data_IF_907297886513
#
_entry.id   IF_907297886513
#
_cell.length_a   1.000
_cell.length_b   1.000
_cell.length_c   1.000
_cell.angle_alpha   90.00
_cell.angle_beta   90.00
_cell.angle_gamma   90.00
#
_symmetry.space_group_name_H-M   'P 1'
#
loop_
_entity.id
_entity.type
_entity.pdbx_description
1 polymer ?
#
# COMPACT_ATOMS: atom_id res chain seq x y z
N UNK A 1 17.07 19.46 4.78
CA UNK A 1 16.27 18.61 3.86
C UNK A 1 17.31 18.70 2.26
N UNK A 2 17.61 19.66 1.45
CA UNK A 2 18.48 20.05 0.77
C UNK A 2 19.55 19.03 0.78
N UNK A 3 20.26 18.96 1.70
CA UNK A 3 21.67 17.98 1.84
C UNK A 3 21.20 16.42 1.98
N UNK A 4 19.99 16.56 2.67
CA UNK A 4 19.48 14.86 2.74
C UNK A 4 19.14 14.16 1.12
N UNK A 5 18.76 14.89 0.62
CA UNK A 5 18.32 14.54 -0.99
C UNK A 5 19.74 14.60 -1.81
N UNK A 6 20.90 15.09 -1.42
CA UNK A 6 21.93 15.12 -2.03
C UNK A 6 23.09 13.96 -1.15
N UNK A 7 22.44 13.84 -0.39
CA UNK A 7 23.56 12.25 -0.07
C UNK A 7 22.54 11.35 -0.30
N UNK A 8 21.41 10.93 -0.96
CA UNK A 8 20.76 10.00 -1.45
C UNK A 8 21.31 9.63 -3.05
N UNK A 9 21.51 10.72 -3.57
CA UNK A 9 21.52 11.18 -5.05
C UNK A 9 23.62 10.76 -5.15
N UNK A 10 24.14 10.73 -3.69
CA UNK A 10 25.91 10.67 -3.64
C UNK A 10 25.76 8.96 -3.42
N UNK A 11 24.93 8.64 -2.70
CA UNK A 11 24.60 7.05 -2.70
C UNK A 11 24.43 6.00 -4.11
N UNK A 12 23.47 6.98 -4.76
CA UNK A 12 23.15 6.35 -6.04
C UNK A 12 24.53 6.37 -7.36
N UNK A 13 24.89 7.62 -7.12
CA UNK A 13 26.53 8.09 -7.95
C UNK A 13 27.67 6.87 -7.60
N UNK A 14 27.80 6.50 -6.32
CA UNK A 14 29.03 5.86 -5.82
C UNK A 14 28.66 4.22 -6.02
N UNK A 15 27.74 3.94 -5.74
CA UNK A 15 26.91 2.68 -5.82
C UNK A 15 27.03 2.05 -7.20
N UNK A 16 26.83 3.09 -8.34
CA UNK A 16 27.00 2.81 -9.91
C UNK A 16 28.06 2.85 -10.15
N UNK A 17 29.41 3.82 -9.42
CA UNK A 17 30.64 3.86 -9.96
C UNK A 17 31.33 2.49 -9.32
N UNK A 18 31.24 2.26 -8.41
CA UNK A 18 32.24 0.76 -8.00
C UNK A 18 31.58 -0.50 -8.29
N UNK A 19 30.46 -0.54 -9.21
CA UNK A 19 29.91 -1.51 -9.89
C UNK A 19 30.70 -1.64 -11.09
N UNK A 20 31.23 -0.66 -11.72
CA UNK A 20 32.19 -0.22 -12.78
C UNK A 20 33.98 -0.76 -12.71
N UNK A 21 34.20 -0.92 -11.35
CA UNK A 21 35.69 -1.42 -11.32
C UNK A 21 35.81 -2.32 -10.66
N UNK A 22 36.07 -3.32 -10.95
CA UNK A 22 36.82 -4.93 -10.62
C UNK A 22 38.12 -5.19 -9.80
N UNK A 23 37.45 -4.44 -8.55
CA UNK A 23 38.60 -4.76 -7.28
C UNK A 23 37.86 -5.19 -6.41
N UNK A 24 38.55 -6.25 -5.47
CA UNK A 24 37.41 -6.79 -4.22
C UNK A 24 37.64 -5.96 -3.13
N UNK A 25 36.70 -4.77 -3.19
CA UNK A 25 36.27 -4.35 -2.05
C UNK A 25 35.60 -5.07 -1.12
N UNK A 26 36.19 -5.14 -0.14
CA UNK A 26 36.15 -5.78 1.41
C UNK A 26 34.98 -5.03 2.03
N UNK A 27 33.91 -5.58 1.27
CA UNK A 27 32.42 -4.80 2.09
C UNK A 27 32.22 -4.61 4.03
N UNK A 28 33.43 -5.02 4.58
CA UNK A 28 33.75 -4.94 5.72
C UNK A 28 34.08 -2.97 5.82
N UNK A 29 34.91 -2.35 4.81
CA UNK A 29 35.64 -1.70 4.38
C UNK A 29 34.58 -0.53 4.55
N UNK A 30 33.99 -0.82 3.29
CA UNK A 30 32.84 0.01 2.82
C UNK A 30 31.64 0.11 3.63
N UNK A 31 31.31 -0.59 4.77
CA UNK A 31 30.45 -0.77 5.93
C UNK A 31 30.68 0.28 6.86
N UNK A 32 32.36 0.54 7.32
CA UNK A 32 32.37 1.12 8.16
C UNK A 32 32.76 3.07 7.64
N UNK A 33 32.51 3.12 6.30
CA UNK A 33 33.20 3.90 5.60
C UNK A 33 32.08 4.84 5.74
N UNK A 34 30.83 4.11 5.06
CA UNK A 34 29.78 4.60 4.58
C UNK A 34 29.08 4.89 6.15
N UNK A 35 29.73 4.04 7.65
CA UNK A 35 29.02 4.93 8.97
C UNK A 35 29.92 5.83 9.19
N UNK A 36 31.33 5.76 8.60
CA UNK A 36 32.10 6.97 9.19
C UNK A 36 31.61 8.07 8.95
N UNK A 37 30.93 8.54 7.32
CA UNK A 37 30.52 9.81 6.57
C UNK A 37 29.00 9.83 6.77
N UNK A 38 28.31 9.11 7.02
CA UNK A 38 26.52 9.37 7.78
C UNK A 38 26.90 9.55 9.13
N UNK A 39 28.22 9.14 10.19
CA UNK A 39 28.64 9.98 11.12
C UNK A 39 29.15 11.55 11.36
N UNK A 40 29.79 11.86 10.34
CA UNK A 40 30.09 12.48 10.16
C UNK A 40 29.10 13.95 9.86
N UNK A 41 28.76 13.20 8.99
CA UNK A 41 27.47 14.28 8.57
C UNK A 41 26.69 14.97 9.51
N UNK A 42 25.60 13.53 10.08
CA UNK A 42 25.13 13.63 11.46
C UNK A 42 25.87 14.68 12.55
N UNK A 43 27.08 14.94 12.04
CA UNK A 43 27.56 16.06 13.17
C UNK A 43 27.70 17.12 13.38
N UNK A 44 27.53 17.56 11.51
CA UNK A 44 27.89 18.73 10.88
C UNK A 44 26.21 19.76 11.02
N UNK A 45 24.98 18.35 10.43
CA UNK A 45 23.65 19.78 10.10
C UNK A 45 23.20 19.58 11.70
N UNK A 46 23.79 19.22 12.76
CA UNK A 46 22.21 19.93 13.95
C UNK A 46 22.83 20.30 14.53
N UNK A 47 24.49 20.98 14.43
CA UNK A 47 24.34 22.49 15.44
C UNK A 47 24.29 22.73 16.48
N UNK A 48 24.19 21.36 17.29
CA UNK A 48 24.15 21.30 18.34
C UNK A 48 25.41 20.38 19.09
N UNK A 49 26.33 20.65 19.62
CA UNK A 49 27.36 20.40 20.38
C UNK A 49 26.89 19.17 20.83
N UNK A 50 26.88 17.84 20.50
CA UNK A 50 25.99 16.29 20.88
C UNK A 50 27.38 16.24 21.63
N UNK A 51 27.12 16.07 23.18
CA UNK A 51 28.28 15.18 24.23
C UNK A 51 28.61 14.01 23.10
N UNK A 52 29.72 13.94 23.36
CA UNK A 52 30.63 12.71 22.92
C UNK A 52 29.79 11.28 23.02
N UNK A 53 29.09 11.28 24.48
CA UNK A 53 28.78 10.23 25.30
C UNK A 53 27.16 9.82 24.27
N UNK A 54 26.42 10.62 23.70
CA UNK A 54 25.59 9.94 23.22
C UNK A 54 25.42 9.29 21.84
N UNK A 55 26.85 9.63 21.27
CA UNK A 55 27.08 8.67 19.89
C UNK A 55 27.10 7.08 20.35
N UNK A 56 28.20 7.40 21.81
CA UNK A 56 28.42 5.91 21.98
C UNK A 56 27.17 5.07 22.63
N UNK A 57 25.95 5.87 22.37
CA UNK A 57 25.16 5.07 22.98
C UNK A 57 23.79 5.10 22.04
N UNK A 58 24.50 5.47 20.27
CA UNK A 58 23.84 4.87 19.01
C UNK A 58 24.37 3.64 18.72
N UNK A 59 23.72 2.39 18.53
CA UNK A 59 23.61 1.57 17.78
C UNK A 59 23.05 1.44 16.44
N UNK A 60 23.38 1.58 15.17
CA UNK A 60 23.46 1.24 13.73
C UNK A 60 23.09 -0.06 13.30
N UNK A 61 22.55 -0.26 13.05
CA UNK A 61 22.34 -1.89 12.45
C UNK A 61 21.59 -1.87 10.86
N UNK A 62 22.35 -2.42 9.66
CA UNK A 62 22.06 -2.34 8.41
C UNK A 62 21.63 -3.55 7.88
N UNK A 63 20.47 -3.90 7.62
CA UNK A 63 20.48 -5.16 6.96
C UNK A 63 20.00 -4.88 5.64
N UNK A 64 19.78 -6.10 4.60
CA UNK A 64 19.19 -6.13 3.34
C UNK A 64 18.67 -7.21 2.71
N UNK A 65 18.08 -7.32 1.60
CA UNK A 65 18.37 -8.57 0.40
C UNK A 65 18.09 -7.93 -0.55
N UNK A 66 18.82 -8.60 -1.33
CA UNK A 66 18.31 -9.02 -3.03
C UNK A 66 17.53 -9.82 -3.43
N UNK A 67 16.59 -9.62 -3.83
CA UNK A 67 15.62 -10.81 -4.85
C UNK A 67 15.10 -10.18 -5.96
N UNK A 68 15.13 -11.46 -6.65
CA UNK A 68 14.77 -11.81 -8.10
C UNK A 68 13.80 -12.34 -8.22
N UNK A 69 12.55 -12.48 -9.04
CA UNK A 69 11.17 -12.72 -9.23
C UNK A 69 11.14 -13.09 -10.59
N UNK A 70 11.07 -14.82 -10.98
CA UNK A 70 10.69 -14.91 -12.48
C UNK A 70 9.43 -15.48 -12.48
N UNK A 71 8.09 -15.03 -13.28
CA UNK A 71 6.68 -15.37 -13.32
C UNK A 71 6.50 -14.85 -14.95
N UNK A 72 5.82 -16.01 -14.92
CA UNK A 72 4.73 -16.53 -15.96
C UNK A 72 3.33 -16.29 -15.77
N UNK A 73 2.35 -15.47 -16.91
CA UNK A 73 0.89 -15.24 -16.79
C UNK A 73 0.11 -15.71 -17.97
N UNK A 74 -0.27 -16.45 -18.09
CA UNK A 74 -1.36 -16.94 -19.25
C UNK A 74 -2.11 -15.93 -19.55
N UNK A 75 -2.45 -14.51 -19.35
CA UNK A 75 -2.87 -13.81 -20.07
C UNK A 75 -2.43 -12.34 -19.58
N UNK A 76 -2.90 -11.16 -20.18
CA UNK A 76 -2.80 -9.66 -19.80
C UNK A 76 -3.49 -9.43 -18.45
N UNK A 77 -2.86 -8.42 -17.27
CA UNK A 77 -3.50 -8.09 -16.16
C UNK A 77 -3.40 -7.03 -16.02
N UNK A 78 -4.46 -6.51 -14.93
CA UNK A 78 -3.86 -5.33 -14.23
C UNK A 78 -3.13 -5.45 -13.02
N UNK A 79 -1.91 -4.49 -13.47
CA UNK A 79 -0.57 -4.97 -12.36
C UNK A 79 -0.03 -3.50 -11.80
N UNK A 80 0.42 -3.66 -10.70
CA UNK A 80 1.19 -2.25 -9.94
C UNK A 80 2.94 -2.37 -10.39
N UNK A 81 3.23 -1.37 -10.24
CA UNK A 81 4.75 -1.23 -10.23
C UNK A 81 5.69 -2.18 -11.04
N UNK A 82 5.25 -2.01 -12.52
CA UNK A 82 6.09 -2.86 -13.29
C UNK A 82 5.61 -4.41 -13.18
N UNK A 83 4.43 -4.83 -13.67
CA UNK A 83 3.82 -6.18 -13.37
C UNK A 83 4.16 -6.81 -12.05
N UNK A 84 5.01 -6.62 -10.75
CA UNK A 84 5.08 -7.08 -9.79
C UNK A 84 4.19 -7.60 -9.10
N UNK A 85 2.93 -6.46 -9.19
CA UNK A 85 1.88 -6.88 -8.18
C UNK A 85 0.73 -7.62 -9.32
N UNK A 86 0.32 -9.00 -9.04
CA UNK A 86 -0.54 -8.69 -10.38
C UNK A 86 -2.23 -8.73 -9.57
N UNK A 87 -2.77 -7.92 -9.94
CA UNK A 87 -4.50 -7.72 -8.81
C UNK A 87 -5.33 -8.45 -9.49
N UNK A 88 -5.79 -8.52 -10.83
CA UNK A 88 -6.28 -9.17 -11.55
C UNK A 88 -6.20 -9.42 -13.01
N UNK A 89 -6.79 -10.32 -14.08
CA UNK A 89 -6.68 -10.59 -15.02
C UNK A 89 -7.53 -9.15 -15.66
N UNK A 90 -7.12 -9.10 -17.02
CA UNK A 90 -7.79 -7.99 -17.68
C UNK A 90 -9.34 -8.21 -18.11
N UNK A 91 -10.21 -7.99 -18.74
CA UNK A 91 -11.26 -8.59 -19.25
C UNK A 91 -10.90 -8.57 -20.56
N UNK A 92 -12.43 -9.45 -21.23
CA UNK A 92 -12.09 -10.31 -22.81
C UNK A 92 -12.02 -8.67 -23.71
N UNK A 93 -11.25 -8.66 -24.39
CA UNK A 93 -11.04 -7.72 -25.13
C UNK A 93 -10.85 -8.01 -26.99
N UNK A 94 -11.97 -8.46 -27.59
CA UNK A 94 -12.19 -9.17 -28.90
C UNK A 94 -12.04 -7.61 -30.04
N UNK A 95 -10.87 -7.85 -30.71
CA UNK A 95 -11.28 -7.64 -32.03
C UNK A 95 -11.93 -7.82 -33.18
N UNK A 96 -12.10 -7.45 -34.56
CA UNK A 96 -13.16 -7.38 -35.44
C UNK A 96 -13.07 -8.49 -35.92
N UNK A 97 -12.11 -9.94 -35.65
CA UNK A 97 -11.77 -11.10 -35.85
C UNK A 97 -12.54 -12.24 -35.07
N UNK A 98 -12.62 -11.70 -33.80
CA UNK A 98 -13.02 -12.38 -32.45
C UNK A 98 -12.27 -12.98 -31.35
N UNK A 99 -10.60 -12.46 -31.48
CA UNK A 99 -9.44 -12.76 -31.11
C UNK A 99 -9.78 -12.10 -30.23
N UNK A 100 -9.11 -12.37 -28.55
CA UNK A 100 -9.16 -11.79 -27.55
C UNK A 100 -7.54 -11.37 -27.15
N UNK A 101 -7.69 -10.11 -27.36
CA UNK A 101 -6.17 -9.06 -27.58
C UNK A 101 -5.54 -9.50 -26.11
N UNK A 102 -6.52 -9.63 -25.15
CA UNK A 102 -6.07 -9.67 -23.88
C UNK A 102 -5.31 -11.37 -23.12
N UNK A 103 -5.67 -12.27 -23.91
CA UNK A 103 -4.99 -13.29 -23.97
C UNK A 103 -3.91 -14.17 -24.02
N UNK A 104 -2.94 -13.22 -23.97
CA UNK A 104 -1.31 -13.06 -24.39
C UNK A 104 -0.53 -13.31 -22.89
N UNK A 105 0.15 -14.49 -23.40
CA UNK A 105 0.98 -14.44 -21.94
C UNK A 105 2.02 -13.99 -21.79
N UNK A 106 2.76 -14.32 -21.04
CA UNK A 106 3.77 -12.98 -20.71
C UNK A 106 4.76 -13.71 -19.36
N UNK A 107 6.02 -13.45 -19.79
CA UNK A 107 7.17 -14.08 -18.49
C UNK A 107 7.78 -12.44 -18.22
N UNK A 108 8.21 -12.39 -17.02
CA UNK A 108 8.83 -11.30 -16.73
C UNK A 108 9.95 -12.04 -15.67
N UNK A 109 11.28 -10.95 -16.12
CA UNK A 109 11.95 -11.72 -14.74
C UNK A 109 12.52 -9.89 -13.92
N UNK A 110 12.31 -9.93 -12.88
CA UNK A 110 12.06 -8.97 -11.69
C UNK A 110 13.31 -8.87 -10.75
N UNK A 111 14.16 -7.60 -10.91
CA UNK A 111 15.38 -7.97 -10.02
C UNK A 111 15.20 -6.74 -9.23
N UNK A 112 14.76 -6.08 -9.60
CA UNK A 112 14.27 -4.31 -8.44
C UNK A 112 13.65 -4.19 -6.85
N UNK A 113 13.34 -5.77 -6.68
CA UNK A 113 12.38 -5.98 -5.56
C UNK A 113 13.21 -5.80 -3.96
N UNK A 114 14.56 -5.47 -4.59
CA UNK A 114 15.68 -5.56 -3.43
C UNK A 114 15.69 -4.22 -2.44
N UNK A 115 15.96 -4.63 -0.95
CA UNK A 115 15.68 -3.59 -0.38
C UNK A 115 17.52 -3.42 0.87
N UNK A 116 17.04 -2.07 0.73
CA UNK A 116 18.11 -1.74 1.83
C UNK A 116 17.72 -0.98 3.25
N UNK A 117 18.05 -1.66 4.53
CA UNK A 117 17.38 -0.92 5.78
C UNK A 117 18.61 -0.18 6.32
N UNK A 118 18.09 0.36 8.00
CA UNK A 118 18.68 1.04 8.92
C UNK A 118 17.60 0.86 9.75
N UNK A 119 18.19 0.05 11.04
CA UNK A 119 17.81 0.01 12.27
C UNK A 119 18.88 1.10 13.34
N UNK A 120 17.74 1.45 14.20
CA UNK A 120 18.99 2.83 14.93
C UNK A 120 18.08 2.61 16.12
N UNK A 121 18.88 2.39 17.08
CA UNK A 121 18.61 2.04 18.64
C UNK A 121 19.22 3.48 19.22
N UNK A 122 18.67 4.46 20.18
CA UNK A 122 19.03 5.70 20.56
C UNK A 122 18.97 5.66 21.62
N UNK A 123 19.64 7.27 22.50
CA UNK A 123 19.73 7.29 23.50
C UNK A 123 17.92 7.09 24.46
N UNK A 124 17.40 6.82 25.86
CA UNK A 124 16.35 6.99 26.62
C UNK A 124 15.92 8.70 26.51
N UNK A 125 14.62 8.94 25.96
CA UNK A 125 14.23 10.16 25.68
C UNK A 125 12.97 10.26 26.65
N UNK A 126 12.68 10.90 27.27
CA UNK A 126 11.27 11.14 28.23
C UNK A 126 10.56 9.77 28.46
N UNK A 127 11.92 8.99 29.35
CA UNK A 127 11.53 7.51 30.04
C UNK A 127 11.27 6.46 28.83
N UNK A 128 11.69 6.96 27.50
CA UNK A 128 11.15 5.65 26.78
C UNK A 128 12.52 5.18 25.88
N UNK A 129 12.53 4.10 25.54
CA UNK A 129 14.09 3.77 24.53
C UNK A 129 13.12 4.33 23.02
N UNK A 130 14.37 5.07 22.99
CA UNK A 130 14.03 5.82 21.50
C UNK A 130 14.26 4.77 20.28
N UNK A 131 14.24 4.94 19.02
CA UNK A 131 14.78 4.26 18.14
C UNK A 131 13.81 4.62 16.76
N UNK A 132 14.78 4.50 14.98
CA UNK A 132 14.40 4.92 14.38
C UNK A 132 14.67 3.56 13.19
N UNK A 133 13.36 4.12 12.23
CA UNK A 133 13.65 3.31 11.24
C UNK A 133 13.46 3.70 9.54
N UNK A 134 14.95 3.48 8.96
CA UNK A 134 14.66 3.87 7.51
C UNK A 134 15.10 2.37 6.30
N UNK A 135 13.88 2.06 5.78
CA UNK A 135 14.15 1.39 4.25
C UNK A 135 13.61 1.84 3.11
N UNK A 136 14.36 1.10 2.36
CA UNK A 136 13.92 1.40 0.86
C UNK A 136 14.03 0.36 0.11
N UNK A 137 13.76 0.39 -0.85
CA UNK A 137 13.41 -0.49 -2.31
C UNK A 137 13.59 0.11 -3.29
N UNK A 138 13.82 -0.66 -4.83
CA UNK A 138 14.09 -0.35 -6.20
C UNK A 138 12.16 -0.22 -6.73
N UNK A 139 11.54 -0.45 -5.63
CA UNK A 139 10.03 -0.35 -6.12
C UNK A 139 9.51 0.81 -6.86
N UNK A 140 9.95 1.89 -6.48
CA UNK A 140 8.92 3.14 -7.32
C UNK A 140 9.59 3.14 -8.83
N UNK A 141 8.39 3.35 -9.49
CA UNK A 141 8.28 3.67 -10.86
C UNK A 141 7.83 4.80 -11.25
N UNK A 142 8.55 5.64 -12.22
CA UNK A 142 9.12 6.39 -13.20
C UNK A 142 9.26 5.85 -14.29
N UNK A 143 8.11 7.17 -15.56
CA UNK A 143 8.32 6.33 -16.77
C UNK A 143 9.81 5.76 -17.60
N UNK A 144 9.75 4.49 -17.51
CA UNK A 144 10.89 3.20 -17.97
C UNK A 144 11.85 3.25 -16.80
N UNK A 145 12.21 3.68 -15.68
CA UNK A 145 12.68 3.78 -14.79
C UNK A 145 12.27 3.20 -13.50
N UNK A 146 13.45 2.14 -12.90
CA UNK A 146 13.32 1.98 -11.75
C UNK A 146 13.71 3.27 -10.80
N UNK A 147 12.97 3.55 -9.19
CA UNK A 147 13.26 4.19 -8.83
C UNK A 147 13.15 4.04 -7.21
N UNK A 148 14.17 4.36 -6.86
CA UNK A 148 14.43 4.14 -5.32
C UNK A 148 13.13 5.16 -4.19
N UNK A 149 12.57 3.92 -3.63
CA UNK A 149 11.22 4.38 -2.96
C UNK A 149 11.66 4.04 -1.10
N UNK A 150 11.45 5.38 -0.33
CA UNK A 150 10.69 5.03 0.81
C UNK A 150 10.10 4.45 1.22
N UNK A 151 10.10 2.55 2.12
CA UNK A 151 9.17 2.53 2.84
C UNK A 151 8.97 2.10 3.44
N UNK A 152 9.78 2.66 4.59
CA UNK A 152 9.80 3.28 6.28
C UNK A 152 10.76 4.26 6.42
N UNK A 153 10.18 5.67 7.12
CA UNK A 153 11.18 6.77 7.99
C UNK A 153 10.16 7.00 8.76
N UNK A 154 10.41 5.84 10.35
CA UNK A 154 10.04 6.87 11.35
C UNK A 154 10.89 6.61 12.56
N UNK A 155 10.69 7.73 13.50
CA UNK A 155 11.26 7.83 14.47
C UNK A 155 9.85 6.68 15.84
N UNK A 156 10.62 6.12 16.83
CA UNK A 156 9.79 5.75 17.67
C UNK A 156 10.18 5.92 19.43
N UNK A 157 8.81 5.80 19.94
CA UNK A 157 9.33 5.99 21.66
C UNK A 157 8.56 4.73 22.36
N UNK A 158 9.29 4.04 22.60
CA UNK A 158 8.43 2.50 23.37
C UNK A 158 8.69 3.00 24.61
N UNK A 159 7.89 3.05 25.52
CA UNK A 159 7.60 3.19 27.15
C UNK A 159 7.57 1.45 27.74
N UNK A 160 7.17 0.99 29.09
CA UNK A 160 6.69 0.26 29.08
C UNK A 160 5.52 -0.87 28.45
N UNK A 161 4.62 -0.03 28.58
CA UNK A 161 2.95 -0.41 27.59
C UNK A 161 2.32 0.33 26.55
N UNK A 162 3.26 1.54 26.26
CA UNK A 162 2.82 2.15 25.33
C UNK A 162 4.02 2.56 24.15
N UNK A 163 3.69 2.77 23.19
CA UNK A 163 4.07 3.04 22.05
C UNK A 163 3.69 4.16 21.02
N UNK A 164 4.31 5.24 20.60
CA UNK A 164 4.60 6.17 19.95
C UNK A 164 5.11 6.43 18.55
N UNK A 165 4.69 6.05 17.35
CA UNK A 165 5.69 5.72 16.05
C UNK A 165 4.89 7.58 15.35
N UNK A 166 6.16 7.99 15.38
CA UNK A 166 6.08 9.67 13.84
C UNK A 166 6.75 8.68 12.64
N UNK A 167 6.02 9.08 11.84
CA UNK A 167 6.66 8.80 10.58
C UNK A 167 5.75 8.33 9.69
N UNK A 168 6.57 7.60 8.51
CA UNK A 168 5.56 6.79 7.25
C UNK A 168 6.20 5.23 7.55
N UNK A 169 5.03 4.32 7.69
CA UNK A 169 5.37 3.06 7.90
C UNK A 169 3.68 2.20 7.43
N UNK A 170 3.59 0.94 7.63
CA UNK A 170 2.80 0.16 7.03
C UNK A 170 1.29 0.89 7.82
N UNK A 171 0.41 1.08 6.76
CA UNK A 171 -1.21 1.05 7.41
C UNK A 171 -1.91 0.17 8.58
N UNK A 172 -1.69 0.90 9.92
CA UNK A 172 -2.30 -0.32 10.83
C UNK A 172 -3.18 -1.55 10.14
N UNK A 173 -4.04 -1.70 9.48
CA UNK A 173 -5.05 -2.31 9.09
C UNK A 173 -3.77 -3.63 8.45
N UNK A 174 -2.35 -3.29 8.04
CA UNK A 174 -1.84 -4.66 7.66
C UNK A 174 -1.31 -5.24 8.67
N UNK A 175 -1.42 -5.36 10.06
CA UNK A 175 -0.54 -5.45 11.20
C UNK A 175 -1.20 -7.29 11.31
N UNK A 176 -2.27 -7.69 10.46
CA UNK A 176 -2.03 -9.22 9.86
C UNK A 176 -2.00 -9.50 8.58
N UNK A 177 -1.44 -9.94 8.16
CA UNK A 177 -0.92 -10.31 6.33
C UNK A 177 -0.67 -11.61 6.15
N UNK A 178 -1.09 -12.13 5.15
CA UNK A 178 -0.69 -13.37 4.51
C UNK A 178 0.78 -13.60 4.58
N UNK A 179 1.34 -14.99 4.94
CA UNK A 179 2.42 -15.31 4.11
C UNK A 179 2.68 -15.96 2.95
N UNK A 180 2.82 -15.40 1.88
CA UNK A 180 3.26 -15.72 0.77
C UNK A 180 4.62 -15.92 0.51
N UNK A 181 4.94 -16.46 -1.08
CA UNK A 181 6.41 -16.16 -1.16
C UNK A 181 6.43 -15.06 -2.81
N UNK A 182 5.05 -14.87 -3.24
CA UNK A 182 5.12 -14.11 -4.44
C UNK A 182 5.19 -12.19 -3.04
N UNK A 183 5.51 -11.34 -4.57
CA UNK A 183 5.56 -10.01 -4.13
C UNK A 183 4.59 -9.55 -3.64
N UNK A 184 2.90 -10.10 -4.18
CA UNK A 184 2.08 -9.06 -3.95
C UNK A 184 1.17 -8.94 -2.95
N UNK A 185 1.82 -9.38 -1.43
CA UNK A 185 1.46 -9.51 -0.33
C UNK A 185 -0.09 -9.24 0.01
N UNK A 186 -0.15 -10.45 -0.49
CA UNK A 186 -1.95 -10.72 -1.13
C UNK A 186 -2.91 -9.93 -2.05
N UNK A 187 -2.34 -8.30 -1.97
CA UNK A 187 -3.26 -7.75 -2.83
C UNK A 187 -3.80 -8.39 -4.11
N UNK A 188 -5.34 -7.84 -4.33
CA UNK A 188 -6.05 -6.86 -3.53
C UNK A 188 -6.88 -7.18 -3.00
N UNK A 189 -6.77 -8.63 -2.00
CA UNK A 189 -7.45 -8.94 -1.26
C UNK A 189 -6.66 -8.74 0.23
N UNK A 190 -5.92 -7.95 0.75
CA UNK A 190 -5.36 -8.17 1.86
C UNK A 190 -4.85 -6.61 1.69
N UNK A 191 -4.64 -5.29 2.87
CA UNK A 191 -4.48 -4.03 2.75
C UNK A 191 -3.19 -3.99 2.33
N UNK A 192 -2.93 -3.12 1.71
CA UNK A 192 -1.01 -3.09 1.54
C UNK A 192 -0.83 -1.51 0.82
N UNK A 193 -0.68 -0.96 2.01
CA UNK A 193 0.07 0.87 1.72
C UNK A 193 0.85 1.15 2.78
N UNK A 194 1.78 2.27 3.01
CA UNK A 194 2.41 2.76 3.56
C UNK A 194 2.34 4.83 3.46
N UNK A 195 2.02 4.72 4.19
CA UNK A 195 1.53 6.40 4.41
C UNK A 195 2.66 7.12 5.79
N UNK A 196 2.47 7.93 5.81
CA UNK A 196 3.22 9.29 7.12
C UNK A 196 2.07 8.91 8.03
N UNK A 197 2.13 9.05 9.33
CA UNK A 197 1.00 8.65 10.28
C UNK A 197 1.89 9.16 11.74
N UNK A 198 1.11 9.76 12.52
CA UNK A 198 1.12 10.02 13.78
C UNK A 198 0.57 7.96 15.05
N UNK A 199 1.25 7.10 14.74
CA UNK A 199 0.63 6.16 15.64
C UNK A 199 0.87 5.64 17.51
N UNK A 200 -0.37 5.55 17.90
CA UNK A 200 -0.13 5.26 19.34
C UNK A 200 -0.56 3.59 19.50
N UNK A 201 0.40 2.99 20.53
CA UNK A 201 -0.26 1.63 20.92
C UNK A 201 -0.35 1.44 22.44
N UNK A 202 -1.29 0.96 22.71
CA UNK A 202 -1.16 0.28 24.28
C UNK A 202 -1.49 -0.71 24.59
N UNK A 203 -0.84 -1.12 25.41
CA UNK A 203 -0.93 -2.08 26.08
C UNK A 203 -1.82 -2.35 27.27
N UNK A 204 -3.42 -3.15 27.12
CA UNK A 204 -3.90 -3.06 28.54
C UNK A 204 -3.68 -4.52 28.78
N UNK A 205 -3.80 -4.40 30.58
CA UNK A 205 -2.95 -5.65 30.90
C UNK A 205 -2.38 -6.06 30.55
N UNK A 206 -1.83 -8.13 30.25
CA UNK A 206 -1.13 -8.80 29.97
C UNK A 206 -1.45 -9.40 28.67
N UNK A 207 -2.62 -9.00 28.00
CA UNK A 207 -2.83 -9.21 26.48
C UNK A 207 -3.46 -8.68 25.68
N UNK A 208 -4.13 -7.42 25.65
CA UNK A 208 -5.15 -6.31 25.15
C UNK A 208 -4.13 -5.05 25.18
N UNK A 209 -4.11 -4.95 23.57
CA UNK A 209 -3.98 -4.02 22.80
C UNK A 209 -4.67 -3.10 22.43
N UNK A 210 -4.42 -1.59 22.32
CA UNK A 210 -5.71 -0.27 21.80
C UNK A 210 -4.56 0.46 21.09
N UNK A 211 -4.97 0.73 19.61
CA UNK A 211 -3.85 0.87 18.54
C UNK A 211 -4.85 2.16 18.04
N UNK A 212 -4.24 3.29 18.27
CA UNK A 212 -5.36 4.28 17.51
C UNK A 212 -3.95 5.19 16.24
N UNK A 213 -4.57 5.61 15.36
CA UNK A 213 -3.79 6.37 13.99
C UNK A 213 -4.22 7.11 13.49
N UNK A 214 -3.30 8.65 13.44
CA UNK A 214 -3.70 9.20 12.47
C UNK A 214 -2.94 9.54 11.48
N UNK A 215 -3.83 9.18 10.13
CA UNK A 215 -3.23 9.12 8.82
C UNK A 215 -2.59 10.10 7.73
N UNK A 216 -2.10 10.30 6.93
CA UNK A 216 -1.84 10.81 6.10
C UNK A 216 -1.17 10.40 4.68
N UNK A 217 -2.35 10.56 3.45
CA UNK A 217 -2.21 9.89 2.27
C UNK A 217 -0.96 10.65 1.42
N UNK A 218 -0.18 10.02 1.03
CA UNK A 218 1.38 10.54 -0.09
C UNK A 218 1.57 9.30 -1.02
N UNK A 219 2.22 8.55 -0.76
CA UNK A 219 2.51 7.34 -1.89
C UNK A 219 1.49 6.37 -2.29
N UNK A 220 0.83 5.70 -1.25
CA UNK A 220 -0.22 5.19 -1.70
C UNK A 220 -1.54 6.11 -1.25
N UNK A 221 -2.62 6.72 -2.54
CA UNK A 221 -3.43 8.13 -2.29
C UNK A 221 -4.60 7.37 -3.31
N UNK A 222 -5.65 7.89 -2.64
CA UNK A 222 -7.37 7.65 -3.21
C UNK A 222 -7.43 7.98 -4.68
N UNK A 223 -7.85 7.41 -5.63
CA UNK A 223 -8.54 7.22 -6.78
C UNK A 223 -9.80 8.84 -6.82
N UNK A 224 -9.70 9.12 -7.90
CA UNK A 224 -11.21 10.23 -7.80
C UNK A 224 -10.73 10.81 -9.53
N UNK A 225 -11.87 12.54 -9.08
CA UNK A 225 -12.07 13.18 -10.38
C UNK A 225 -10.70 13.55 -11.14
N UNK A 226 -9.71 13.98 -10.77
CA UNK A 226 -8.21 14.27 -11.33
C UNK A 226 -7.44 12.63 -11.34
N UNK A 227 -7.90 11.81 -11.49
CA UNK A 227 -7.17 10.58 -11.28
C UNK A 227 -6.71 9.74 -9.97
N UNK A 228 -5.69 9.45 -9.75
CA UNK A 228 -4.75 9.02 -8.68
C UNK A 228 -3.82 10.07 -8.11
N UNK A 229 -4.41 10.86 -6.76
CA UNK A 229 -3.47 11.61 -6.06
C UNK A 229 -3.83 11.73 -4.15
N UNK A 230 -3.25 12.00 -3.85
CA UNK A 230 -3.46 12.44 -2.33
C UNK A 230 -3.63 13.94 -1.79
N UNK A 231 -4.12 14.38 -3.30
CA UNK A 231 -4.88 16.20 -2.69
C UNK A 231 -6.23 16.10 -2.38
N UNK A 232 -6.83 15.00 -2.71
CA UNK A 232 -8.51 14.89 -1.92
C UNK A 232 -8.22 14.46 -0.77
N UNK A 233 -7.43 13.87 0.03
CA UNK A 233 -7.05 14.30 1.54
C UNK A 233 -6.29 14.94 1.74
N UNK A 234 -5.64 16.42 1.43
CA UNK A 234 -4.58 17.70 1.73
C UNK A 234 -5.83 18.69 1.63
N UNK A 235 -7.03 18.36 0.86
CA UNK A 235 -8.02 19.45 0.38
C UNK A 235 -9.42 19.51 1.43
N UNK A 236 -9.34 18.24 2.24
CA UNK A 236 -10.08 17.97 3.53
C UNK A 236 -9.59 17.90 4.63
N UNK A 237 -8.36 18.22 4.63
CA UNK A 237 -7.50 19.10 5.91
C UNK A 237 -7.45 17.83 7.24
N UNK A 238 -8.09 16.88 7.19
CA UNK A 238 -8.57 16.15 8.39
C UNK A 238 -7.23 14.47 8.13
N UNK A 239 -7.03 14.08 9.07
CA UNK A 239 -6.06 12.94 8.27
C UNK A 239 -6.89 11.61 8.69
N UNK A 240 -6.65 10.61 7.97
CA UNK A 240 -7.62 9.34 8.07
C UNK A 240 -7.55 9.23 9.20
N UNK A 241 -8.59 8.99 10.38
CA UNK A 241 -8.40 8.21 11.45
C UNK A 241 -8.30 6.21 11.09
N UNK A 242 -7.93 6.11 11.90
CA UNK A 242 -7.79 4.37 12.70
C UNK A 242 -7.63 3.97 13.83
N UNK A 243 -8.43 3.35 14.45
CA UNK A 243 -8.59 2.41 15.85
C UNK A 243 -8.78 0.57 15.59
N UNK A 244 -8.01 0.18 16.33
CA UNK A 244 -8.14 -1.22 16.53
C UNK A 244 -8.00 -1.92 18.13
N UNK A 245 -8.68 -2.66 18.46
CA UNK A 245 -8.57 -3.35 19.76
C UNK A 245 -8.18 -4.75 19.24
N UNK A 246 -6.94 -5.62 20.19
CA UNK A 246 -6.52 -6.80 19.43
C UNK A 246 -5.77 -7.48 20.75
N UNK A 247 -6.50 -8.99 21.00
CA UNK A 247 -5.57 -9.35 21.98
C UNK A 247 -4.74 -10.68 21.69
N UNK A 248 -3.22 -10.48 22.11
CA UNK A 248 -2.38 -11.60 21.49
C UNK A 248 -2.57 -12.73 22.82
N UNK A 249 -2.84 -13.80 22.48
CA UNK A 249 -2.41 -15.16 23.09
C UNK A 249 -1.53 -16.01 22.33
N UNK A 250 -0.87 -16.79 23.46
CA UNK A 250 0.07 -17.94 23.10
C UNK A 250 0.17 -18.59 21.73
N UNK A 251 -1.13 -18.71 21.37
CA UNK A 251 -1.50 -19.43 19.94
C UNK A 251 -2.40 -18.60 18.76
N UNK A 252 -2.80 -17.39 19.62
CA UNK A 252 -4.08 -17.21 18.75
C UNK A 252 -4.03 -15.48 19.16
N UNK A 253 -3.96 -14.75 18.07
CA UNK A 253 -3.94 -13.44 18.00
C UNK A 253 -5.05 -12.80 17.28
N UNK A 254 -6.12 -12.33 17.74
CA UNK A 254 -7.46 -11.82 16.96
C UNK A 254 -7.69 -10.37 17.70
N UNK A 255 -8.76 -9.40 16.57
CA UNK A 255 -8.96 -8.31 16.38
C UNK A 255 -9.66 -8.08 15.83
N UNK A 256 -10.26 -6.57 15.95
CA UNK A 256 -11.22 -5.66 15.20
C UNK A 256 -10.37 -4.41 14.94
N UNK A 257 -10.30 -3.71 13.60
CA UNK A 257 -10.21 -2.38 13.86
C UNK A 257 -11.28 -1.92 12.57
N UNK A 258 -11.22 -0.33 12.41
CA UNK A 258 -11.89 0.46 11.80
C UNK A 258 -10.82 1.54 11.40
N UNK A 259 -11.09 1.96 10.06
CA UNK A 259 -10.44 3.09 9.42
C UNK A 259 -11.68 3.97 8.76
N UNK A 260 -11.57 5.29 9.34
CA UNK A 260 -12.61 6.26 8.30
C UNK A 260 -11.91 7.41 7.97
N UNK A 261 -12.01 7.60 7.05
CA UNK A 261 -11.51 8.56 6.02
C UNK A 261 -12.23 9.68 5.64
N UNK A 262 -12.38 10.87 5.24
CA UNK A 262 -12.83 11.65 4.29
C UNK A 262 -12.17 12.72 3.57
N UNK A 263 -12.96 12.39 1.87
CA UNK A 263 -12.00 13.04 1.11
C UNK A 263 -12.99 14.87 0.54
N UNK A 264 -12.23 15.26 0.21
CA UNK A 264 -12.76 16.70 -0.67
C UNK A 264 -12.58 16.42 -2.36
N UNK A 265 -13.51 15.60 -3.50
CA UNK A 265 -13.14 15.47 -4.38
C UNK A 265 -12.43 16.51 -5.57
N UNK A 266 -13.04 17.60 -5.41
CA UNK A 266 -13.10 19.09 -6.55
C UNK A 266 -12.58 19.98 -5.26
N UNK A 267 -11.83 21.24 -5.53
CA UNK A 267 -11.80 22.41 -4.99
C UNK A 267 -12.54 23.39 -5.38
N UNK A 268 -12.99 23.28 -7.10
CA UNK A 268 -13.26 24.06 -7.86
C UNK A 268 -14.44 23.06 -8.54
N UNK A 269 -15.87 23.76 -9.58
CA UNK A 269 -16.79 23.26 -10.10
C UNK A 269 -17.02 24.36 -10.52
N UNK A 270 -18.31 24.14 -11.57
CA UNK A 270 -18.52 25.05 -12.90
C UNK A 270 -20.15 25.24 -12.25
N UNK A 271 -20.65 26.61 -11.82
CA UNK A 271 -21.82 26.89 -11.29
C UNK A 271 -22.44 27.55 -12.50
N UNK A 272 -23.82 27.69 -12.99
CA UNK A 272 -24.53 28.70 -13.76
C UNK A 272 -24.89 30.02 -12.68
N UNK A 273 -24.59 31.25 -13.12
CA UNK A 273 -24.35 32.46 -12.63
C UNK A 273 -25.08 33.55 -13.22
N UNK A 274 -25.82 34.32 -13.27
CA UNK A 274 -26.79 35.20 -13.43
C UNK A 274 -25.72 36.53 -13.50
N UNK A 275 -25.27 36.87 -15.22
CA UNK A 275 -24.50 37.69 -15.23
C UNK A 275 -24.84 38.82 -16.20
N UNK A 276 -24.85 40.26 -15.75
CA UNK A 276 -25.82 41.08 -16.20
C UNK A 276 -24.53 41.87 -17.32
N UNK A 277 -25.33 42.14 -18.55
CA UNK A 277 -23.83 42.51 -19.63
C UNK A 277 -24.05 43.95 -19.46
N UNK A 278 -23.72 44.66 -20.18
CA UNK A 278 -23.28 46.38 -20.43
C UNK A 278 -24.61 47.38 -20.63
N UNK A 279 -25.17 46.24 -21.21
CA UNK A 279 -26.90 46.68 -21.90
C UNK A 279 -27.55 46.32 -21.44
N UNK A 280 -27.72 45.54 -20.46
CA UNK A 280 -28.90 45.15 -18.80
C UNK A 280 -29.43 44.27 -19.25
N UNK A 281 -28.78 43.28 -20.52
CA UNK A 281 -28.88 42.11 -20.63
C UNK A 281 -28.39 41.16 -19.75
N UNK A 282 -29.18 39.77 -19.20
CA UNK A 282 -29.44 39.04 -18.09
C UNK A 282 -28.88 37.89 -18.71
N UNK A 283 -27.76 37.15 -18.73
CA UNK A 283 -27.48 35.81 -19.14
C UNK A 283 -27.34 34.72 -18.07
N UNK A 284 -27.47 33.61 -18.20
CA UNK A 284 -26.75 32.35 -17.22
C UNK A 284 -25.51 31.69 -17.82
N UNK A 285 -24.40 32.82 -17.22
CA UNK A 285 -23.16 32.01 -17.96
C UNK A 285 -22.63 30.65 -16.74
N UNK A 286 -21.75 29.94 -17.07
CA UNK A 286 -20.91 28.64 -16.47
C UNK A 286 -19.74 29.35 -16.02
N UNK A 287 -19.92 29.88 -14.67
CA UNK A 287 -18.49 30.25 -13.48
C UNK A 287 -17.54 29.44 -12.78
N UNK A 288 -16.34 29.11 -12.95
CA UNK A 288 -15.69 28.65 -12.23
C UNK A 288 -15.81 29.16 -10.41
N UNK A 289 -16.48 28.27 -9.39
CA UNK A 289 -17.04 28.37 -8.20
C UNK A 289 -16.07 27.32 -7.31
N UNK A 290 -15.69 27.96 -5.90
CA UNK A 290 -15.19 27.31 -5.07
C UNK A 290 -16.16 26.35 -4.42
N UNK A 291 -15.81 25.08 -4.30
CA UNK A 291 -16.80 24.17 -3.68
C UNK A 291 -16.08 23.30 -2.24
N UNK A 292 -16.81 22.50 -1.73
CA UNK A 292 -16.25 22.08 -0.50
C UNK A 292 -16.98 20.53 0.32
N UNK A 293 -17.50 19.85 -1.04
CA UNK A 293 -17.95 18.61 -1.07
C UNK A 293 -17.60 17.45 -0.16
N UNK A 294 -17.50 16.96 0.21
CA UNK A 294 -16.83 15.35 0.67
C UNK A 294 -17.55 14.09 0.60
N UNK A 295 -16.83 13.45 0.12
CA UNK A 295 -16.96 11.77 0.62
C UNK A 295 -16.51 11.15 2.20
N UNK A 296 -17.08 10.50 2.79
CA UNK A 296 -16.41 9.71 4.04
C UNK A 296 -16.63 8.17 3.49
N UNK A 297 -15.62 7.63 4.20
CA UNK A 297 -15.94 5.81 4.12
C UNK A 297 -15.36 5.57 5.60
N UNK A 298 -16.04 4.38 5.93
CA UNK A 298 -15.66 3.64 7.03
C UNK A 298 -15.77 2.12 6.73
N UNK A 299 -14.21 1.76 7.23
CA UNK A 299 -13.59 0.49 6.42
C UNK A 299 -13.65 -0.25 7.94
N UNK A 300 -14.47 -1.13 8.43
CA UNK A 300 -14.09 -1.81 9.55
C UNK A 300 -13.72 -3.55 8.89
N UNK A 301 -12.89 -3.88 10.00
CA UNK A 301 -12.31 -5.26 9.82
C UNK A 301 -12.20 -6.25 11.11
N UNK A 302 -12.07 -7.48 10.52
CA UNK A 302 -11.25 -8.32 11.68
C UNK A 302 -10.95 -9.58 11.37
N UNK A 303 -9.57 -9.89 12.27
CA UNK A 303 -8.46 -10.38 11.60
C UNK A 303 -8.76 -11.39 12.84
N UNK A 304 -7.93 -12.66 12.43
CA UNK A 304 -7.13 -13.49 13.55
C UNK A 304 -6.09 -14.07 13.10
N UNK A 305 -4.81 -14.27 13.94
CA UNK A 305 -3.76 -15.29 13.47
C UNK A 305 -3.59 -16.49 14.77
N UNK A 306 -3.65 -17.43 13.96
CA UNK A 306 -3.75 -18.72 15.01
C UNK A 306 -2.29 -19.55 14.32
N UNK A 307 -1.68 -19.87 15.46
CA UNK A 307 0.14 -20.66 15.45
C UNK A 307 0.36 -21.39 16.74
N UNK A 308 -0.04 -22.91 16.32
CA UNK A 308 0.37 -23.86 16.84
C UNK A 308 1.91 -24.70 16.30
N UNK A 309 2.81 -24.91 16.61
CA UNK A 309 3.96 -26.24 16.58
C UNK A 309 4.30 -25.44 14.99
N UNK A 310 4.26 -25.92 13.85
CA UNK A 310 4.51 -25.74 12.57
C UNK A 310 3.33 -25.30 11.56
N UNK A 311 2.12 -24.93 12.41
CA UNK A 311 0.91 -24.66 11.52
C UNK A 311 0.81 -23.32 12.12
N UNK A 312 -0.11 -22.39 11.01
CA UNK A 312 -0.15 -21.35 10.89
C UNK A 312 -0.97 -20.48 10.17
N UNK A 313 -2.21 -20.20 10.79
CA UNK A 313 -3.57 -19.87 10.01
C UNK A 313 -3.88 -18.68 10.29
N UNK A 314 -4.43 -17.60 9.12
CA UNK A 314 -4.57 -16.42 9.25
C UNK A 314 -5.64 -16.51 8.46
N UNK A 315 -6.60 -15.33 9.07
CA UNK A 315 -7.79 -14.78 8.21
C UNK A 315 -7.89 -13.27 8.37
N UNK A 316 -8.62 -12.36 7.44
CA UNK A 316 -9.35 -11.24 7.94
C UNK A 316 -10.41 -11.11 6.59
N UNK A 317 -11.45 -10.48 7.28
CA UNK A 317 -12.81 -9.69 6.39
C UNK A 317 -12.53 -8.52 7.15
N UNK A 318 -12.78 -7.64 5.51
CA UNK A 318 -13.21 -6.31 5.49
C UNK A 318 -13.86 -5.99 4.53
N UNK A 319 -14.44 -4.72 5.20
CA UNK A 319 -16.16 -3.97 4.68
C UNK A 319 -15.31 -2.51 4.41
N UNK A 320 -14.70 -2.83 2.99
CA UNK A 320 -14.38 -1.67 1.92
C UNK A 320 -15.29 -0.45 1.81
N UNK A 321 -15.00 1.19 2.43
CA UNK A 321 -15.67 1.87 1.44
C UNK A 321 -14.64 3.21 1.94
N UNK A 322 -14.97 3.51 0.11
CA UNK A 322 -13.79 4.38 -0.15
C UNK A 322 -12.06 4.15 0.19
N UNK A 323 -12.04 2.97 0.09
CA UNK A 323 -11.02 2.40 0.47
C UNK A 323 -9.58 2.03 -0.82
N UNK A 324 -10.19 2.96 -1.55
CA UNK A 324 -8.55 2.62 -2.76
C UNK A 324 -7.30 2.78 -2.98
N UNK A 325 -6.74 3.91 -1.54
CA UNK A 325 -5.40 3.83 -1.30
C UNK A 325 -5.08 3.08 -0.61
N UNK A 326 -5.98 2.11 0.06
CA UNK A 326 -5.55 0.70 0.56
C UNK A 326 -5.33 -0.07 -0.72
N UNK A 327 -5.35 0.11 -1.59
CA UNK A 327 -5.58 -0.72 -2.86
C UNK A 327 -6.32 -1.98 -3.16
N UNK A 328 -7.80 -1.85 -2.27
CA UNK A 328 -8.93 -2.96 -2.22
C UNK A 328 -10.00 -2.16 -3.32
N UNK A 329 -10.46 -2.81 -4.11
CA UNK A 329 -11.73 -3.02 -4.90
C UNK A 329 -12.53 -2.00 -4.53
N UNK A 330 -12.94 -0.66 -4.45
CA UNK A 330 -13.57 0.00 -3.42
C UNK A 330 -12.80 1.54 -4.05
N UNK A 331 -13.93 2.63 -3.53
CA UNK A 331 -13.88 4.24 -4.65
C UNK A 331 -14.98 5.01 -3.94
N UNK A 332 -15.54 5.79 -4.72
CA UNK A 332 -16.65 6.86 -4.71
C UNK A 332 -16.70 7.10 -5.99
N UNK A 333 -18.35 8.03 -6.23
CA UNK A 333 -18.58 8.35 -6.86
C UNK A 333 -19.74 9.41 -6.42
N UNK A 334 -19.56 10.40 -8.27
CA UNK A 334 -20.73 11.62 -7.85
C UNK A 334 -22.08 11.14 -7.90
N UNK A 335 -23.15 11.13 -6.97
CA UNK A 335 -24.44 11.17 -7.28
C UNK A 335 -25.39 12.10 -7.65
N UNK A 336 -25.14 13.26 -6.93
CA UNK A 336 -26.16 14.43 -7.76
C UNK A 336 -25.11 15.93 -8.61
N UNK A 337 -25.57 16.52 -8.67
CA UNK A 337 -24.83 18.01 -9.19
C UNK A 337 -25.78 19.23 -9.50
N UNK A 338 -25.46 20.14 -8.48
CA UNK A 338 -26.32 21.69 -8.40
C UNK A 338 -25.43 21.87 -9.11
N UNK A 339 -26.60 22.68 -10.45
CA UNK A 339 -25.83 24.07 -11.37
C UNK A 339 -25.63 24.92 -11.06
N UNK A 340 -26.85 25.35 -9.88
CA UNK A 340 -26.99 26.47 -9.44
C UNK A 340 -25.66 26.83 -8.39
N UNK A 341 -25.34 25.83 -7.72
CA UNK A 341 -24.36 26.03 -6.92
C UNK A 341 -22.85 25.39 -7.22
N UNK A 342 -22.50 24.52 -8.50
CA UNK A 342 -21.77 24.01 -8.60
C UNK A 342 -21.10 22.38 -7.71
N UNK A 343 -22.48 22.43 -6.67
CA UNK A 343 -21.98 21.34 -5.72
C UNK A 343 -22.45 19.72 -6.13
N UNK A 344 -21.66 19.66 -5.62
CA UNK A 344 -21.68 17.46 -5.82
C UNK A 344 -22.22 16.63 -4.75
N UNK A 345 -23.16 15.98 -4.62
CA UNK A 345 -23.02 14.71 -3.46
C UNK A 345 -22.49 13.78 -4.10
N UNK A 346 -21.66 12.77 -3.13
CA UNK A 346 -20.64 11.55 -3.89
C UNK A 346 -21.47 10.77 -2.84
N UNK A 347 -21.36 9.59 -3.31
CA UNK A 347 -21.59 8.14 -2.33
C UNK A 347 -20.59 6.99 -2.37
N UNK A 348 -19.82 6.20 -1.17
CA UNK A 348 -18.91 5.54 -1.18
C UNK A 348 -19.12 3.63 -2.31
N UNK A 349 -18.57 4.04 -2.81
CA UNK A 349 -18.21 2.03 -3.20
C UNK A 349 -17.71 1.43 -2.41
N UNK A 350 -18.61 0.34 -2.05
CA UNK A 350 -18.53 -0.75 -1.03
C UNK A 350 -18.13 -1.84 -1.75
N UNK A 351 -17.16 -2.42 -1.00
CA UNK A 351 -16.98 -4.05 -1.92
C UNK A 351 -16.43 -4.82 -0.09
N UNK A 352 -17.05 -6.70 0.20
CA UNK A 352 -16.71 -7.50 0.74
C UNK A 352 -15.11 -8.07 0.61
N UNK A 353 -14.21 -7.85 1.40
CA UNK A 353 -12.92 -8.60 1.14
C UNK A 353 -12.74 -9.66 2.18
N UNK A 354 -12.60 -11.11 2.03
CA UNK A 354 -12.10 -11.81 2.62
C UNK A 354 -11.04 -12.38 2.10
N UNK A 355 -9.54 -12.96 3.18
CA UNK A 355 -8.80 -13.86 2.83
C UNK A 355 -8.83 -14.97 3.88
N UNK A 356 -8.09 -16.39 3.75
CA UNK A 356 -7.49 -17.04 4.57
C UNK A 356 -6.09 -17.33 4.14
N UNK A 357 -5.01 -17.55 5.02
CA UNK A 357 -3.81 -18.00 5.17
C UNK A 357 -3.61 -19.04 5.72
N UNK A 358 -3.63 -20.25 5.01
CA UNK A 358 -2.80 -21.39 5.87
C UNK A 358 -1.08 -21.84 5.58
N UNK A 359 0.06 -22.26 6.52
CA UNK A 359 0.75 -22.11 5.96
C UNK A 359 1.54 -23.54 7.12
N UNK A 360 2.32 -24.72 6.61
CA UNK A 360 3.24 -25.45 7.49
C UNK A 360 4.43 -25.97 7.01
N UNK A 361 5.44 -26.23 7.79
CA UNK A 361 6.85 -25.98 8.00
C UNK A 361 7.87 -25.09 8.78
N UNK A 362 9.03 -25.03 8.79
CA UNK A 362 9.99 -24.42 9.20
C UNK A 362 11.20 -24.15 8.40
N UNK A 363 11.93 -25.02 7.67
CA UNK A 363 12.74 -25.27 6.74
C UNK A 363 12.26 -24.68 5.37
N UNK A 364 11.55 -26.18 4.88
CA UNK A 364 10.61 -26.07 3.94
C UNK A 364 8.81 -25.53 4.51
N UNK A 365 8.45 -24.76 4.04
CA UNK A 365 7.27 -24.28 4.65
C UNK A 365 6.34 -24.28 2.94
N UNK A 366 5.24 -24.79 3.60
CA UNK A 366 3.99 -25.56 2.50
C UNK A 366 3.01 -24.24 2.80
N UNK A 367 2.39 -23.20 1.95
CA UNK A 367 1.27 -22.50 2.24
C UNK A 367 -0.07 -22.79 0.84
N UNK A 368 -1.05 -22.12 1.59
CA UNK A 368 -1.97 -21.80 0.56
C UNK A 368 -2.35 -19.98 1.13
N UNK A 369 -2.98 -19.12 -0.17
CA UNK A 369 -3.83 -17.91 -0.01
C UNK A 369 -5.14 -18.50 -1.02
N UNK A 370 -5.80 -18.12 0.22
CA UNK A 370 -7.45 -18.12 -0.56
C UNK A 370 -8.13 -16.51 -0.34
N UNK A 371 -8.26 -15.89 -1.30
CA UNK A 371 -9.20 -14.68 -1.27
C UNK A 371 -10.55 -14.36 -2.16
N UNK A 372 -11.49 -13.87 -1.70
CA UNK A 372 -12.28 -13.44 -2.20
C UNK A 372 -13.05 -12.14 -2.07
N UNK A 373 -13.69 -11.49 -3.11
CA UNK A 373 -13.93 -9.84 -3.33
C UNK A 373 -15.14 -10.05 -3.60
N UNK A 374 -16.41 -9.33 -3.04
CA UNK A 374 -17.84 -9.33 -3.54
C UNK A 374 -18.03 -7.53 -3.91
N UNK A 375 -18.00 -7.12 -4.88
CA UNK A 375 -18.22 -5.81 -5.33
C UNK A 375 -19.91 -5.85 -5.21
N UNK A 376 -20.09 -4.55 -3.74
CA UNK A 376 -21.50 -4.60 -3.56
C UNK A 376 -22.25 -3.11 -4.11
N UNK A 377 -21.09 -2.50 -4.63
CA UNK A 377 -21.69 -1.12 -5.27
C UNK A 377 -22.00 -0.10 -4.19
N UNK A 378 -22.88 0.82 -4.32
CA UNK A 378 -23.11 2.23 -3.88
C UNK A 378 -24.05 1.68 -3.27
N UNK A 379 -25.10 3.32 -2.94
CA UNK A 379 -26.07 2.81 -1.70
C UNK A 379 -26.97 3.85 -3.21
N UNK A 380 -26.87 4.53 -3.63
CA UNK A 380 -27.47 5.18 -4.28
C UNK A 380 -26.60 5.38 -5.67
N UNK A 381 -27.04 5.49 -6.93
CA UNK A 381 -26.55 5.59 -7.94
C UNK A 381 -26.07 6.97 -8.32
N UNK A 382 -24.76 6.77 -9.27
CA UNK A 382 -23.86 8.15 -9.74
C UNK A 382 -24.66 8.78 -10.74
N UNK A 383 -24.09 9.81 -11.16
CA UNK A 383 -24.61 10.06 -12.18
C UNK A 383 -24.04 9.87 -13.43
N UNK A 384 -23.03 9.32 -13.81
CA UNK A 384 -22.91 7.89 -15.19
C UNK A 384 -22.19 7.12 -14.62
N UNK A 385 -21.48 6.11 -15.24
CA UNK A 385 -20.74 4.73 -15.27
C UNK A 385 -19.42 5.64 -15.18
N UNK A 386 -18.91 7.08 -15.81
CA UNK A 386 -17.97 7.42 -15.58
C UNK A 386 -17.76 8.00 -14.38
N UNK A 387 -19.03 8.88 -13.67
CA UNK A 387 -18.75 9.52 -12.73
C UNK A 387 -18.58 8.71 -11.00
N UNK A 388 -17.58 7.68 -11.66
CA UNK A 388 -17.23 7.06 -10.41
C UNK A 388 -15.91 6.37 -10.72
N UNK A 389 -15.03 6.25 -9.48
CA UNK A 389 -13.44 6.25 -8.83
C UNK A 389 -13.09 5.18 -8.19
N UNK A 390 -12.63 4.58 -8.79
CA UNK A 390 -11.98 2.89 -7.84
C UNK A 390 -10.67 2.72 -8.08
N UNK A 391 -10.34 1.56 -7.49
CA UNK A 391 -9.09 0.92 -7.11
C UNK A 391 -9.24 -0.67 -8.24
N UNK A 392 -9.17 -0.79 -9.26
CA UNK A 392 -9.09 -2.21 -10.41
C UNK A 392 -10.40 -1.99 -11.56
N UNK A 393 -11.00 -3.23 -11.66
CA UNK A 393 -11.77 -2.99 -13.02
C UNK A 393 -13.12 -2.53 -12.57
N UNK A 394 -14.18 -1.65 -13.37
CA UNK A 394 -15.09 -0.96 -12.57
C UNK A 394 -16.69 -1.97 -13.21
N UNK A 395 -15.89 -2.91 -14.02
CA UNK A 395 -16.85 -4.15 -14.57
C UNK A 395 -16.81 -5.58 -13.85
N UNK A 396 -16.30 -5.43 -12.85
CA UNK A 396 -15.73 -6.63 -12.02
C UNK A 396 -17.41 -7.05 -10.97
N UNK A 397 -17.44 -7.75 -10.61
CA UNK A 397 -18.49 -8.51 -10.18
C UNK A 397 -17.64 -8.85 -8.33
N UNK A 398 -17.31 -10.00 -8.90
CA UNK A 398 -16.30 -10.69 -8.16
C UNK A 398 -14.79 -10.91 -8.17
N UNK A 399 -14.52 -11.14 -7.23
CA UNK A 399 -12.82 -11.72 -7.86
C UNK A 399 -12.15 -13.02 -6.79
N UNK A 400 -12.10 -13.75 -7.58
CA UNK A 400 -11.03 -14.72 -6.20
C UNK A 400 -10.22 -14.94 -6.54
N UNK A 401 -8.87 -15.64 -5.80
CA UNK A 401 -7.79 -16.07 -5.90
C UNK A 401 -7.59 -17.54 -4.80
N UNK A 402 -6.84 -18.26 -5.16
CA UNK A 402 -5.71 -19.57 -4.99
C UNK A 402 -4.58 -19.57 -5.31
N UNK A 403 -3.70 -19.40 -4.20
CA UNK A 403 -2.24 -19.60 -4.26
C UNK A 403 -1.73 -20.57 -3.45
N UNK A 404 -1.43 -21.44 -3.99
CA UNK A 404 -0.24 -22.46 -3.25
C UNK A 404 1.11 -22.26 -3.50
N UNK A 405 1.94 -22.46 -2.24
CA UNK A 405 3.76 -21.86 -2.63
C UNK A 405 3.92 -23.11 -2.10
N UNK A 406 5.05 -22.93 -1.79
CA UNK A 406 6.62 -24.12 -1.31
C UNK A 406 8.07 -23.03 -1.09
N UNK A 407 7.92 -22.78 -0.31
CA UNK A 407 9.64 -22.13 0.54
C UNK A 407 10.20 -22.49 0.83
N UNK A 408 11.48 -22.55 0.60
CA UNK A 408 12.58 -23.25 1.65
C UNK A 408 13.11 -22.58 1.61
N UNK A 409 13.51 -22.17 3.35
CA UNK A 409 14.57 -21.20 3.83
C UNK A 409 15.51 -21.74 4.34
N UNK A 410 16.94 -21.02 4.07
CA UNK A 410 18.37 -21.57 4.31
C UNK A 410 18.56 -19.74 5.12
N UNK A 411 19.74 -20.17 5.69
CA UNK A 411 20.11 -19.55 6.55
C UNK A 411 20.07 -17.76 5.76
N UNK A 412 20.81 -17.76 5.20
CA UNK A 412 20.98 -15.98 3.82
C UNK A 412 20.31 -16.45 2.89
N UNK A 413 19.75 -17.48 2.27
CA UNK A 413 18.82 -17.80 0.90
C UNK A 413 17.84 -18.35 1.20
N UNK A 414 16.63 -17.79 0.74
CA UNK A 414 15.40 -18.40 0.50
C UNK A 414 15.22 -18.34 -1.02
N UNK A 415 14.12 -19.50 -1.32
CA UNK A 415 14.14 -20.35 -2.36
C UNK A 415 12.87 -20.77 -2.74
N UNK A 416 11.38 -19.95 -3.23
CA UNK A 416 10.02 -20.23 -3.44
C UNK A 416 9.81 -20.29 -4.56
N UNK A 417 8.39 -21.15 -4.77
CA UNK A 417 7.76 -21.27 -5.77
C UNK A 417 6.20 -20.87 -5.38
N UNK A 418 5.48 -19.96 -6.11
CA UNK A 418 3.75 -19.76 -5.81
C UNK A 418 3.29 -19.86 -7.24
N UNK A 419 2.10 -20.15 -7.33
CA UNK A 419 1.00 -20.63 -8.67
C UNK A 419 0.17 -19.77 -8.20
N UNK A 420 -0.73 -18.92 -9.04
CA UNK A 420 -1.70 -17.70 -8.17
C UNK A 420 -2.38 -18.07 -9.14
N UNK A 421 -3.88 -18.40 -9.11
CA UNK A 421 -4.83 -18.88 -10.26
C UNK A 421 -5.89 -17.78 -9.50
N UNK A 422 -6.06 -16.77 -10.40
CA UNK A 422 -6.98 -15.22 -10.00
C UNK A 422 -8.28 -15.21 -10.76
N UNK A 423 -9.24 -15.22 -10.47
CA UNK A 423 -10.29 -15.07 -11.74
C UNK A 423 -11.40 -13.95 -10.96
N UNK A 424 -11.90 -13.38 -12.22
CA UNK A 424 -12.84 -11.77 -12.21
C UNK A 424 -14.16 -12.61 -12.61
N UNK A 425 -15.16 -12.21 -12.23
CA UNK A 425 -16.74 -12.39 -12.91
C UNK A 425 -16.70 -10.83 -13.42
N UNK A 426 -16.41 -10.84 -14.71
CA UNK A 426 -16.85 -9.44 -15.32
C UNK A 426 -18.15 -9.33 -16.24
N UNK A 427 -18.89 -8.46 -16.37
CA UNK A 427 -20.31 -8.16 -17.15
C UNK A 427 -20.68 -6.64 -16.85
N UNK A 428 -22.09 -6.67 -16.47
CA UNK A 428 -23.15 -5.77 -16.72
C UNK A 428 -22.78 -4.61 -15.64
N UNK A 429 -22.56 -3.30 -15.95
CA UNK A 429 -22.25 -2.33 -14.56
C UNK A 429 -23.51 -1.83 -14.57
N UNK A 430 -24.08 -1.70 -13.52
CA UNK A 430 -25.07 -0.75 -12.82
C UNK A 430 -24.31 0.44 -12.83
N UNK A 431 -25.24 1.80 -12.52
CA UNK A 431 -25.27 2.89 -12.40
C UNK A 431 -24.61 3.35 -10.68
N UNK A 432 -24.91 2.31 -10.26
CA UNK A 432 -24.74 2.26 -8.89
C UNK A 432 -23.21 1.74 -8.66
N UNK A 433 -22.67 0.97 -9.53
CA UNK A 433 -21.59 0.75 -9.54
C UNK A 433 -21.00 -0.80 -9.48
N UNK A 434 -22.51 -1.27 -9.13
CA UNK A 434 -22.69 -2.62 -9.00
C UNK A 434 -22.54 -3.40 -10.26
N UNK A 435 -21.85 -4.80 -10.61
CA UNK A 435 -21.46 -5.58 -11.87
C UNK A 435 -22.62 -6.72 -11.16
N UNK A 436 -22.74 -7.34 -12.67
CA UNK A 436 -23.83 -8.39 -12.44
C UNK A 436 -23.20 -9.46 -13.48
N UNK A 437 -22.10 -10.29 -13.00
CA UNK A 437 -20.96 -10.84 -13.83
C UNK A 437 -21.79 -11.88 -14.91
N UNK A 438 -21.30 -12.09 -16.42
CA UNK A 438 -21.76 -13.27 -17.32
C UNK A 438 -21.03 -13.34 -18.13
N UNK A 439 -19.29 -13.24 -17.54
CA UNK A 439 -18.95 -14.52 -17.48
C UNK A 439 -17.01 -14.34 -16.77
N UNK A 440 -16.22 -15.65 -16.82
CA UNK A 440 -15.75 -15.16 -15.88
C UNK A 440 -14.01 -15.15 -16.60
N UNK A 441 -13.07 -14.31 -16.23
CA UNK A 441 -11.86 -14.40 -16.61
C UNK A 441 -11.05 -15.07 -15.95
N UNK A 442 -9.76 -15.69 -16.10
CA UNK A 442 -8.76 -16.34 -15.44
C UNK A 442 -7.32 -16.06 -15.94
N UNK A 443 -6.65 -15.61 -14.61
CA UNK A 443 -5.07 -15.59 -15.30
C UNK A 443 -4.44 -16.69 -14.24
N UNK A 444 -3.12 -17.74 -14.71
CA UNK A 444 -2.08 -18.60 -13.85
C UNK A 444 -1.14 -17.95 -14.13
N UNK A 445 -0.75 -17.22 -13.31
CA UNK A 445 0.60 -16.93 -13.02
C UNK A 445 1.48 -17.94 -11.99
N UNK A 446 2.86 -18.42 -12.65
CA UNK A 446 3.56 -19.32 -11.95
C UNK A 446 4.83 -18.26 -10.84
N UNK A 447 5.20 -18.07 -10.49
CA UNK A 447 6.21 -17.02 -9.76
C UNK A 447 7.34 -18.17 -9.17
N UNK A 448 8.86 -18.05 -9.30
CA UNK A 448 9.68 -18.38 -8.71
C UNK A 448 10.33 -17.14 -7.79
N UNK A 449 10.96 -17.07 -6.81
CA UNK A 449 11.34 -16.14 -5.94
C UNK A 449 12.95 -16.51 -5.47
N UNK A 450 14.07 -16.18 -5.91
CA UNK A 450 14.50 -16.14 -5.39
C UNK A 450 15.88 -14.79 -4.41
N UNK A 451 15.95 -15.46 -3.07
CA UNK A 451 16.32 -13.66 -2.08
C UNK A 451 17.33 -14.17 -1.25
N UNK A 452 18.32 -13.36 -1.55
CA UNK A 452 19.88 -13.58 -0.41
C UNK A 452 19.76 -12.42 0.48
N UNK A 453 19.84 -12.52 2.06
CA UNK A 453 19.79 -11.51 2.69
C UNK A 453 21.15 -11.92 3.69
N UNK A 454 20.89 -10.49 4.20
CA UNK A 454 22.45 -9.94 3.94
C UNK A 454 22.17 -9.03 6.07
#
# INVERSE_FOLDING_TARGET
MKKIIFFFIYIHSFVFGAMAQSDSLNLATLKEEIKREVMAELRQDVGIEREEKTLRDTRVKIYGFVRNYISYDTRECITLAGDIYNIMPKDVNLNAAGEDLNAVPKTIFIAFSSRLGLDVDGPTILGATSSAKLEADFVGFAINNMVFRVRHAYAQLAWEKSTLIVGQTWHPSFQVRPNISGYGAGAPFSTSSRMPQILFNQRMGKSWHLLLSAIFQHNDSSYGPNGKTYDYARWNLWPEGYASIKREGEHLTFGAGVSVISLMPRRTSVALREVTAADGTTKMEPMEVRVRDRVMGITPEIFADYKVGKFNVKGKVIYAQNASHLQMSSGFGATAYDPATGSYEYAPLRSLTTWLNATYGRTLVGGVLLGYIDNMGAKKDFLSTDDFWMFGAKNADYIYRIAPSLTYYMKNLDVGIEGDYTAVGYGDLALNGRTKATRDVANMRVCLMVRYRF
#
